data_IF_040598907819
#
_entry.id   IF_040598907819
#
_cell.length_a   1.000
_cell.length_b   1.000
_cell.length_c   1.000
_cell.angle_alpha   90.00
_cell.angle_beta   90.00
_cell.angle_gamma   90.00
#
_symmetry.space_group_name_H-M   'P 1'
#
loop_
_entity.id
_entity.type
_entity.pdbx_description
1 polymer ?
#
# COMPACT_ATOMS: atom_id res chain seq x y z
N UNK A 1 0.62 -1.55 -14.46
CA UNK A 1 2.19 -0.59 -15.08
C UNK A 1 1.49 1.08 -14.96
N UNK A 2 2.10 2.26 -14.78
CA UNK A 2 1.82 3.76 -15.29
C UNK A 2 2.53 3.81 -16.55
N UNK A 3 1.79 4.27 -17.20
CA UNK A 3 2.61 4.89 -18.70
C UNK A 3 3.51 5.77 -18.47
N UNK A 4 4.48 6.50 -19.25
CA UNK A 4 5.33 7.24 -19.60
C UNK A 4 4.71 8.68 -19.10
N UNK A 5 3.83 8.86 -19.73
CA UNK A 5 2.85 10.44 -19.55
C UNK A 5 2.46 10.44 -18.27
N UNK A 6 1.83 9.27 -17.93
CA UNK A 6 1.27 9.36 -16.28
C UNK A 6 2.69 9.62 -15.72
N UNK A 7 3.66 8.78 -15.85
CA UNK A 7 4.59 9.02 -14.57
C UNK A 7 5.04 10.88 -14.81
N UNK A 8 5.54 10.94 -16.21
CA UNK A 8 5.36 12.42 -16.09
C UNK A 8 4.72 13.91 -15.54
N UNK A 9 3.28 13.20 -15.65
CA UNK A 9 1.93 14.25 -14.62
C UNK A 9 2.49 14.05 -13.17
N UNK A 10 2.35 13.17 -13.24
CA UNK A 10 2.56 12.49 -11.37
C UNK A 10 3.41 12.99 -10.76
N UNK A 11 5.26 13.45 -11.38
CA UNK A 11 6.38 13.90 -11.17
C UNK A 11 6.05 15.95 -11.16
N UNK A 12 5.01 16.30 -12.00
CA UNK A 12 4.66 17.40 -11.96
C UNK A 12 3.76 18.06 -10.95
N UNK A 13 2.91 17.16 -11.08
CA UNK A 13 1.88 17.55 -9.34
C UNK A 13 2.75 17.30 -8.32
N UNK A 14 3.95 16.46 -8.12
CA UNK A 14 4.20 16.39 -6.99
C UNK A 14 5.31 17.66 -6.70
N UNK A 15 5.66 18.40 -8.06
CA UNK A 15 6.64 19.23 -7.79
C UNK A 15 5.66 20.64 -7.55
N UNK A 16 4.52 20.85 -7.35
CA UNK A 16 3.51 21.76 -7.46
C UNK A 16 2.77 21.53 -5.97
N UNK A 17 2.04 20.66 -5.82
CA UNK A 17 1.47 20.24 -4.41
C UNK A 17 1.79 19.26 -3.39
N UNK A 18 2.69 18.92 -3.59
CA UNK A 18 3.81 17.90 -2.38
C UNK A 18 3.05 16.38 -2.15
N UNK A 19 1.71 16.44 -2.78
CA UNK A 19 1.15 15.23 -2.56
C UNK A 19 0.38 15.22 -3.68
N UNK A 20 -0.10 13.59 -4.29
CA UNK A 20 -0.79 13.39 -5.09
C UNK A 20 -1.47 12.09 -5.48
N UNK A 21 -2.42 11.88 -5.64
CA UNK A 21 -3.13 10.42 -5.94
C UNK A 21 -3.43 10.04 -7.01
N UNK A 22 -3.02 8.55 -6.93
CA UNK A 22 -3.26 8.37 -8.27
C UNK A 22 -3.83 6.57 -8.19
N UNK A 23 -4.32 5.84 -9.30
CA UNK A 23 -4.90 5.17 -9.59
C UNK A 23 -3.31 3.92 -9.97
N UNK A 24 -3.51 2.66 -8.75
CA UNK A 24 -2.60 1.64 -9.38
C UNK A 24 -2.61 0.53 -8.43
N UNK A 25 -2.87 -0.93 -9.70
CA UNK A 25 -2.96 -1.77 -8.85
C UNK A 25 -4.48 -1.31 -8.36
N UNK A 26 -5.31 -1.13 -8.81
CA UNK A 26 -6.98 -1.30 -8.38
C UNK A 26 -7.30 -0.66 -7.13
N UNK A 27 -6.09 0.09 -6.76
CA UNK A 27 -6.01 1.25 -5.27
C UNK A 27 -6.33 2.26 -5.42
N UNK A 28 -6.52 3.61 -5.01
CA UNK A 28 -6.24 4.49 -4.76
C UNK A 28 -4.81 4.72 -4.10
N UNK A 29 -3.27 4.84 -4.53
CA UNK A 29 -2.08 5.42 -3.66
C UNK A 29 -1.93 7.00 -3.49
N UNK A 30 -1.65 6.82 -2.62
CA UNK A 30 -1.21 7.78 -2.46
C UNK A 30 0.37 8.80 -2.23
N UNK A 31 0.99 9.44 -3.06
CA UNK A 31 2.42 9.82 -2.89
C UNK A 31 2.78 10.64 -2.32
N UNK A 32 3.56 11.09 -1.67
CA UNK A 32 3.90 12.08 -0.93
C UNK A 32 5.44 12.86 -0.95
N UNK A 33 5.88 13.75 -0.93
CA UNK A 33 7.24 14.23 -1.15
C UNK A 33 7.36 15.49 0.50
N UNK A 34 8.40 14.65 1.12
CA UNK A 34 9.04 15.53 2.42
C UNK A 34 9.52 16.92 1.83
N UNK A 35 9.29 17.93 2.85
CA UNK A 35 9.39 19.24 2.15
C UNK A 35 10.71 19.80 1.95
N UNK A 36 11.61 18.79 2.42
CA UNK A 36 12.34 18.85 1.79
C UNK A 36 13.24 18.17 0.21
N UNK A 37 12.22 17.91 -0.37
CA UNK A 37 12.22 16.71 -1.43
C UNK A 37 13.27 15.67 -1.56
N UNK A 38 14.09 15.49 -0.02
CA UNK A 38 14.55 14.06 -0.57
C UNK A 38 13.75 12.81 -0.04
N UNK A 39 13.00 13.15 0.32
CA UNK A 39 12.07 11.77 1.10
C UNK A 39 10.80 11.66 0.18
N UNK A 40 10.22 10.14 -0.44
CA UNK A 40 8.94 9.80 -0.70
C UNK A 40 8.17 8.87 0.05
N UNK A 41 7.03 9.46 0.35
CA UNK A 41 6.02 8.55 1.10
C UNK A 41 5.33 8.17 0.13
N UNK A 42 4.98 6.55 -0.45
CA UNK A 42 3.69 5.87 -0.79
C UNK A 42 3.05 5.41 0.49
N UNK A 43 1.66 5.35 -0.10
CA UNK A 43 0.71 5.06 1.09
C UNK A 43 -0.28 4.31 0.07
N UNK A 44 -1.05 3.34 0.56
CA UNK A 44 -2.07 2.75 0.20
C UNK A 44 -2.92 1.59 1.00
N UNK A 45 -4.57 2.01 1.27
CA UNK A 45 -5.15 1.12 1.69
C UNK A 45 -5.33 -0.41 1.16
N UNK A 46 -4.96 -1.39 1.93
CA UNK A 46 -4.31 -3.14 1.85
C UNK A 46 -5.76 -3.35 2.40
N UNK A 47 -6.60 -3.12 3.40
CA UNK A 47 -8.04 -3.53 4.00
C UNK A 47 -8.91 -2.62 4.60
N UNK A 48 -10.16 -2.93 4.41
CA UNK A 48 -11.23 -2.32 4.68
C UNK A 48 -12.18 -3.02 5.72
N UNK A 49 -11.81 -3.08 6.65
CA UNK A 49 -12.65 -3.87 7.79
C UNK A 49 -14.69 -3.65 7.73
N UNK A 50 -15.05 -2.26 7.38
CA UNK A 50 -16.20 -2.28 7.31
C UNK A 50 -16.47 -0.95 8.65
N UNK A 51 -16.71 -1.82 9.97
CA UNK A 51 -16.97 -1.25 10.90
C UNK A 51 -16.07 -1.88 12.24
N UNK A 52 -14.83 -2.91 11.71
CA UNK A 52 -14.05 -3.85 12.69
C UNK A 52 -13.31 -4.28 11.54
N UNK A 53 -11.87 -4.53 12.56
CA UNK A 53 -10.73 -5.27 11.81
C UNK A 53 -10.44 -6.44 12.63
N UNK A 54 -10.97 -7.77 11.68
CA UNK A 54 -10.78 -8.74 12.38
C UNK A 54 -9.19 -9.24 13.16
N UNK A 55 -9.85 -10.26 14.19
CA UNK A 55 -8.49 -10.38 15.16
C UNK A 55 -7.11 -11.55 13.62
N UNK A 56 -7.86 -12.18 13.25
CA UNK A 56 -7.45 -12.77 11.82
C UNK A 56 -6.25 -11.48 11.45
N UNK A 57 -6.76 -10.55 10.73
CA UNK A 57 -6.44 -9.61 10.11
C UNK A 57 -5.00 -9.23 10.96
N UNK A 58 -5.59 -8.62 12.14
CA UNK A 58 -4.21 -8.10 13.22
C UNK A 58 -3.51 -9.00 13.57
N UNK A 59 -3.49 -10.32 13.23
CA UNK A 59 -2.71 -11.14 13.66
C UNK A 59 -1.82 -11.33 12.45
N UNK A 60 -2.29 -11.41 11.20
CA UNK A 60 -1.65 -11.38 9.94
C UNK A 60 -0.81 -10.29 9.64
N UNK A 61 -0.91 -9.20 9.66
CA UNK A 61 -0.32 -8.37 9.46
C UNK A 61 0.82 -7.97 10.53
N UNK A 62 1.40 -9.10 12.01
CA UNK A 62 2.60 -8.89 12.42
C UNK A 62 3.16 -10.26 12.05
N UNK A 63 2.96 -11.18 11.52
CA UNK A 63 3.50 -11.91 10.53
C UNK A 63 4.44 -11.70 9.19
N UNK A 64 4.90 -12.22 8.35
CA UNK A 64 5.96 -11.94 7.12
C UNK A 64 5.07 -13.41 6.21
N UNK A 65 4.51 -12.23 5.41
CA UNK A 65 3.51 -12.96 4.11
C UNK A 65 4.31 -14.01 3.56
N UNK A 66 3.92 -14.69 2.50
CA UNK A 66 4.41 -15.71 1.78
C UNK A 66 5.31 -15.17 0.43
N UNK A 67 4.44 -13.71 0.26
CA UNK A 67 4.87 -12.80 -0.72
C UNK A 67 6.13 -11.95 -0.65
N UNK A 68 6.89 -11.95 0.32
CA UNK A 68 7.56 -11.11 1.00
C UNK A 68 8.78 -11.06 0.51
N UNK A 69 8.91 -10.97 -0.74
CA UNK A 69 10.25 -11.47 -1.36
C UNK A 69 11.68 -9.70 -1.61
N UNK A 70 10.64 -8.89 -0.70
CA UNK A 70 11.49 -7.45 -0.17
C UNK A 70 12.54 -7.15 -1.24
N UNK A 71 11.94 -7.01 -2.64
CA UNK A 71 13.16 -5.49 -3.36
C UNK A 71 12.88 -4.07 -2.60
N UNK A 72 11.87 -3.63 -2.03
CA UNK A 72 11.75 -2.45 -1.04
C UNK A 72 11.20 -2.92 0.53
N UNK A 73 11.51 -1.96 1.21
CA UNK A 73 10.73 -1.98 2.80
C UNK A 73 9.81 -1.18 2.73
N UNK A 74 8.77 -1.95 3.00
CA UNK A 74 7.71 -1.44 3.57
C UNK A 74 6.65 -1.73 4.53
N UNK A 75 6.18 -1.05 5.51
CA UNK A 75 5.58 -1.51 7.05
C UNK A 75 4.25 -1.11 6.76
N UNK A 76 3.52 -1.72 7.45
CA UNK A 76 1.59 -1.54 7.68
C UNK A 76 1.62 -0.50 8.84
N UNK A 77 0.56 -0.24 8.73
CA UNK A 77 -0.32 0.88 9.52
C UNK A 77 -1.69 0.37 9.95
N UNK A 78 -2.47 0.63 10.82
CA UNK A 78 -3.61 0.53 11.44
C UNK A 78 -4.46 1.30 12.08
N UNK A 79 -5.36 1.86 10.88
CA UNK A 79 -6.28 2.98 11.54
C UNK A 79 -7.26 2.40 12.16
N UNK A 80 -7.24 1.83 12.91
CA UNK A 80 -8.63 2.34 13.90
C UNK A 80 -9.98 2.76 14.06
N UNK A 81 -9.58 4.15 13.39
CA UNK A 81 -10.57 5.27 13.41
C UNK A 81 -11.01 4.60 12.33
N UNK A 82 -10.61 4.84 10.74
CA UNK A 82 -11.23 4.18 9.68
C UNK A 82 -11.53 2.65 9.45
N UNK A 83 -10.79 1.81 10.34
CA UNK A 83 -10.89 0.50 10.04
C UNK A 83 -10.33 -0.43 8.85
N UNK A 84 -9.07 0.40 8.68
CA UNK A 84 -8.36 0.04 7.55
C UNK A 84 -6.63 -0.08 7.88
N UNK A 85 -6.22 -1.26 7.04
CA UNK A 85 -4.91 -1.29 7.29
C UNK A 85 -4.31 -0.75 6.03
N UNK A 86 -3.33 0.25 6.15
CA UNK A 86 -2.24 0.74 4.92
C UNK A 86 -0.95 0.22 5.06
N UNK A 87 -0.94 0.36 3.94
CA UNK A 87 0.50 0.06 3.28
C UNK A 87 1.36 1.30 3.49
N UNK A 88 2.45 1.00 3.87
CA UNK A 88 2.98 2.26 3.56
C UNK A 88 4.55 2.19 2.97
N UNK A 89 5.19 2.95 2.00
CA UNK A 89 7.19 2.62 1.97
C UNK A 89 7.58 4.56 2.08
N UNK A 90 8.24 4.25 2.51
CA UNK A 90 9.45 5.57 3.35
C UNK A 90 10.85 5.44 2.47
N UNK A 91 10.64 6.33 1.27
CA UNK A 91 12.43 6.33 0.60
C UNK A 91 13.11 7.46 0.07
N UNK A 92 14.42 7.68 -0.18
CA UNK A 92 14.57 8.76 -0.56
C UNK A 92 14.36 9.10 -2.06
N UNK A 93 13.83 10.21 -2.32
CA UNK A 93 13.31 10.59 -3.50
C UNK A 93 15.01 10.60 -4.48
N UNK A 94 15.57 10.05 -4.46
CA UNK A 94 16.53 9.62 -5.11
C UNK A 94 16.07 9.30 -6.92
N UNK A 95 14.68 9.79 -7.06
CA UNK A 95 13.65 9.80 -8.48
C UNK A 95 14.22 10.57 -9.22
N UNK A 96 15.35 10.60 -9.23
CA UNK A 96 16.33 11.38 -10.66
C UNK A 96 15.89 10.52 -12.06
N UNK A 97 15.65 9.42 -12.13
CA UNK A 97 15.57 8.27 -13.17
C UNK A 97 13.93 7.94 -13.28
N UNK A 98 12.90 8.29 -14.24
CA UNK A 98 11.85 7.56 -14.26
C UNK A 98 11.35 6.09 -14.55
N UNK A 99 13.10 5.11 -15.21
CA UNK A 99 12.99 4.29 -15.05
C UNK A 99 13.25 3.49 -13.53
N UNK A 100 13.67 4.07 -12.64
CA UNK A 100 13.76 3.76 -11.35
C UNK A 100 11.92 3.93 -10.23
N UNK A 101 12.02 4.90 -10.59
CA UNK A 101 10.60 5.43 -9.96
C UNK A 101 9.44 4.85 -10.87
N UNK A 102 9.53 4.10 -11.77
CA UNK A 102 8.73 3.14 -12.44
C UNK A 102 8.85 1.95 -11.99
N UNK A 103 10.15 1.21 -11.31
CA UNK A 103 10.21 0.07 -10.91
C UNK A 103 9.89 -0.23 -9.76
N UNK A 104 9.91 1.06 -9.04
CA UNK A 104 9.23 1.09 -7.51
C UNK A 104 8.16 1.28 -7.41
N UNK A 105 6.93 2.01 -8.13
CA UNK A 105 5.26 2.14 -8.04
C UNK A 105 5.46 0.49 -8.83
N UNK A 106 5.86 -0.52 -10.07
CA UNK A 106 5.56 -1.59 -9.70
C UNK A 106 5.77 -2.66 -8.51
N UNK A 107 6.47 -2.31 -8.22
CA UNK A 107 7.16 -3.14 -6.75
C UNK A 107 6.13 -2.79 -6.19
N UNK A 108 5.97 -1.61 -5.88
CA UNK A 108 4.34 -1.09 -4.75
C UNK A 108 3.48 -1.64 -4.80
N UNK A 109 2.77 -1.53 -6.29
CA UNK A 109 1.91 -2.16 -6.51
C UNK A 109 1.27 -3.58 -6.20
N UNK A 110 2.20 -4.52 -6.68
CA UNK A 110 2.27 -5.84 -6.52
C UNK A 110 2.12 -6.27 -4.79
N UNK A 111 2.96 -5.38 -4.39
CA UNK A 111 3.16 -5.60 -2.82
C UNK A 111 1.44 -5.15 -2.15
N UNK A 112 0.75 -4.29 -3.02
CA UNK A 112 -0.59 -3.58 -2.21
C UNK A 112 -1.76 -4.69 -2.86
N UNK A 113 -1.76 -4.84 -3.80
CA UNK A 113 -2.65 -6.20 -4.38
C UNK A 113 -2.00 -7.71 -3.53
N UNK A 114 -0.74 -8.13 -3.24
CA UNK A 114 -0.98 -8.96 -2.85
C UNK A 114 -1.49 -9.32 -1.31
N UNK A 115 -1.19 -7.88 -0.48
CA UNK A 115 -1.24 -7.82 0.60
C UNK A 115 -2.97 -7.86 1.25
N UNK A 116 -3.67 -7.06 0.32
CA UNK A 116 -5.07 -7.03 -0.09
C UNK A 116 -5.92 -8.83 -0.66
N UNK A 117 -5.34 -9.56 -1.14
CA UNK A 117 -6.00 -10.76 -1.32
C UNK A 117 -5.36 -12.12 0.07
N UNK A 118 -4.42 -11.48 0.79
CA UNK A 118 -4.10 -12.52 1.65
C UNK A 118 -4.58 -12.07 3.23
N UNK A 119 -5.04 -10.35 3.19
CA UNK A 119 -5.93 -9.66 4.29
C UNK A 119 -7.10 -10.42 3.88
N UNK A 120 -7.70 -10.26 2.83
CA UNK A 120 -8.92 -11.13 2.58
C UNK A 120 -9.24 -12.14 2.83
N UNK A 121 -8.43 -13.44 2.45
CA UNK A 121 -8.44 -14.18 2.44
C UNK A 121 -8.15 -14.94 4.21
N UNK A 122 -7.71 -14.23 4.69
CA UNK A 122 -7.34 -14.11 6.30
C UNK A 122 -8.85 -13.67 7.46
N UNK A 123 -9.42 -12.69 6.63
CA UNK A 123 -10.24 -12.67 7.45
C UNK A 123 -11.71 -13.39 7.02
N UNK A 124 -11.92 -13.74 5.71
CA UNK A 124 -12.24 -15.09 5.68
C UNK A 124 -12.92 -16.21 6.86
N UNK A 125 -10.78 -16.73 7.29
CA UNK A 125 -11.09 -17.70 7.81
C UNK A 125 -11.85 -17.28 9.34
N UNK A 126 -12.08 -16.07 9.88
CA UNK A 126 -12.88 -15.59 10.87
C UNK A 126 -14.18 -16.00 10.61
N UNK A 127 -14.47 -15.98 9.43
CA UNK A 127 -16.41 -16.21 9.26
C UNK A 127 -16.53 -17.45 9.24
N UNK A 128 -15.49 -18.42 8.86
CA UNK A 128 -16.07 -19.93 8.95
C UNK A 128 -15.91 -20.21 10.33
N UNK A 129 -15.38 -19.95 11.34
CA UNK A 129 -15.48 -20.02 12.56
C UNK A 129 -16.78 -19.73 13.19
N UNK A 130 -17.78 -18.90 12.98
CA UNK A 130 -18.97 -17.96 13.04
C UNK A 130 -19.84 -19.27 12.87
N UNK A 131 -19.96 -19.78 11.86
CA UNK A 131 -21.13 -20.94 11.38
C UNK A 131 -20.84 -22.42 12.17
N UNK A 132 -19.82 -22.82 12.97
CA UNK A 132 -19.75 -24.15 13.48
C UNK A 132 -19.64 -23.76 14.99
N UNK A 133 -20.44 -23.17 15.53
CA UNK A 133 -21.01 -23.50 16.98
C UNK A 133 -22.61 -24.12 16.67
N UNK A 134 -22.48 -25.35 17.49
CA UNK A 134 -23.72 -25.71 17.59
C UNK A 134 -24.74 -25.53 18.67
#
# INVERSE_FOLDING_TARGET
>A
MLSINELKSLITDLQQNKVTEFSLAGSVVTLKVSDSNKAINLSAPVYWGGNFIPISVREAIKKRPPFDDRVIETYLTLDDEAFQVILHYDGQAQAAKPEVFGALMDEFGYLVDHWREWLDEKDRDDLVHVVNRP
#
